data_IF_815351588875
#
_entry.id   IF_815351588875
#
_cell.length_a   1.000
_cell.length_b   1.000
_cell.length_c   1.000
_cell.angle_alpha   90.00
_cell.angle_beta   90.00
_cell.angle_gamma   90.00
#
_symmetry.space_group_name_H-M   'P 1'
#
loop_
_entity.id
_entity.type
_entity.pdbx_description
1 polymer ?
#
# COMPACT_ATOMS: atom_id res chain seq x y z
N UNK A 1 8.08 29.00 0.01
CA UNK A 1 7.78 28.65 1.68
C UNK A 1 9.35 28.13 2.22
N UNK A 2 10.11 28.44 3.29
CA UNK A 2 11.19 28.30 3.51
C UNK A 2 11.54 27.08 4.90
N UNK A 3 11.60 25.71 4.07
CA UNK A 3 11.86 24.96 5.20
C UNK A 3 13.08 25.03 6.06
N UNK A 4 13.06 24.80 7.57
CA UNK A 4 14.17 24.65 8.06
C UNK A 4 15.13 23.89 8.32
N UNK A 5 16.45 23.51 7.87
CA UNK A 5 17.06 22.79 7.70
C UNK A 5 17.19 21.53 9.42
N UNK A 6 16.82 20.60 9.07
CA UNK A 6 17.01 19.79 10.58
C UNK A 6 17.62 19.92 11.07
N UNK A 7 18.84 20.17 11.25
CA UNK A 7 19.48 20.85 12.22
C UNK A 7 19.29 22.21 12.82
N UNK A 8 18.66 23.06 12.17
CA UNK A 8 18.22 24.29 12.74
C UNK A 8 16.83 23.83 12.97
N UNK A 9 15.89 23.11 13.52
CA UNK A 9 14.59 22.40 13.59
C UNK A 9 14.85 21.56 15.16
N UNK A 10 16.11 20.69 15.04
CA UNK A 10 16.49 20.52 16.28
C UNK A 10 17.03 21.56 17.12
N UNK A 11 17.68 22.63 16.91
CA UNK A 11 18.55 24.07 17.67
C UNK A 11 16.77 24.29 18.13
N UNK A 12 16.30 24.92 17.56
CA UNK A 12 15.17 25.10 17.59
C UNK A 12 14.34 24.40 18.99
N UNK A 13 14.20 23.22 18.75
CA UNK A 13 13.27 22.21 19.76
C UNK A 13 14.36 22.42 20.98
N UNK A 14 15.87 22.40 20.78
CA UNK A 14 16.27 22.60 22.16
C UNK A 14 15.83 24.06 23.38
N UNK A 15 16.11 24.57 22.22
CA UNK A 15 15.92 26.27 23.14
C UNK A 15 14.50 26.53 23.39
N UNK A 16 13.64 25.70 22.89
CA UNK A 16 11.63 25.59 23.37
C UNK A 16 11.56 24.59 23.68
N UNK A 17 12.52 24.12 24.22
CA UNK A 17 12.01 22.63 25.62
C UNK A 17 11.31 21.49 25.09
N UNK A 18 10.69 21.49 23.84
CA UNK A 18 9.86 20.50 23.52
C UNK A 18 10.48 19.66 22.38
N UNK A 19 9.71 18.36 21.98
CA UNK A 19 10.67 17.08 21.07
C UNK A 19 10.39 17.78 19.93
N UNK A 20 11.24 18.01 18.96
CA UNK A 20 11.65 18.16 17.64
C UNK A 20 9.88 17.59 16.90
N UNK A 21 9.88 16.28 17.13
CA UNK A 21 8.97 15.65 16.61
C UNK A 21 7.19 16.85 16.81
N UNK A 22 7.44 17.13 17.43
CA UNK A 22 6.08 18.56 17.99
C UNK A 22 6.12 19.35 16.81
N UNK A 23 7.49 20.55 16.78
CA UNK A 23 7.49 21.02 15.79
C UNK A 23 7.04 20.53 14.65
N UNK A 24 7.21 19.43 14.09
CA UNK A 24 6.87 18.28 12.63
C UNK A 24 5.88 18.23 12.23
N UNK A 25 5.38 18.22 13.83
CA UNK A 25 3.14 17.78 13.95
C UNK A 25 3.01 19.31 13.80
N UNK A 26 3.70 20.24 14.55
CA UNK A 26 2.66 21.65 13.97
C UNK A 26 3.29 22.24 12.31
N UNK A 27 4.23 21.57 11.66
CA UNK A 27 3.86 21.75 10.07
C UNK A 27 3.61 21.20 9.67
N UNK A 28 2.77 20.17 9.60
CA UNK A 28 2.53 19.06 9.31
C UNK A 28 1.01 20.30 8.64
N UNK A 29 1.18 20.07 7.51
CA UNK A 29 -0.11 20.58 6.71
C UNK A 29 -1.69 19.87 6.95
N UNK A 30 -2.73 20.33 7.54
CA UNK A 30 -3.77 20.06 7.21
C UNK A 30 -4.43 18.86 6.64
N UNK A 31 -4.41 18.82 5.23
CA UNK A 31 -4.36 18.03 4.42
C UNK A 31 -3.48 16.54 4.90
N UNK A 32 -2.43 16.50 4.86
CA UNK A 32 -1.17 15.60 5.80
C UNK A 32 -2.35 14.53 6.36
N UNK A 33 -2.60 15.40 7.54
CA UNK A 33 -3.26 14.90 8.75
C UNK A 33 -4.69 13.85 8.39
N UNK A 34 -5.12 14.67 7.33
CA UNK A 34 -6.65 14.60 6.83
C UNK A 34 -6.17 12.88 6.11
N UNK A 35 -5.24 12.93 4.99
CA UNK A 35 -4.74 12.00 4.65
C UNK A 35 -4.58 10.81 5.20
N UNK A 36 -3.16 10.52 6.22
CA UNK A 36 -3.19 9.97 7.25
C UNK A 36 -4.30 9.19 7.75
N UNK A 37 -5.22 9.84 8.33
CA UNK A 37 -6.41 9.29 9.23
C UNK A 37 -7.35 8.67 8.11
N UNK A 38 -7.59 9.16 6.41
CA UNK A 38 -8.33 8.11 6.00
C UNK A 38 -8.01 6.99 5.76
N UNK A 39 -5.96 7.32 5.14
CA UNK A 39 -5.42 5.64 5.01
C UNK A 39 -5.62 4.88 6.40
N UNK A 40 -5.99 5.53 7.50
CA UNK A 40 -6.19 4.53 9.14
C UNK A 40 -7.43 3.67 8.55
N UNK A 41 -8.36 4.81 8.23
CA UNK A 41 -9.84 4.46 8.11
C UNK A 41 -9.96 3.44 7.21
N UNK A 42 -9.35 3.27 6.00
CA UNK A 42 -9.52 2.29 4.99
C UNK A 42 -9.04 1.29 5.61
N UNK A 43 -7.52 1.57 6.21
CA UNK A 43 -7.18 -0.15 6.60
C UNK A 43 -8.05 -0.77 7.84
N UNK A 44 -8.77 -0.14 8.38
CA UNK A 44 -9.55 -0.07 9.71
C UNK A 44 -10.78 -1.10 8.74
N UNK A 45 -11.10 -0.76 7.80
CA UNK A 45 -12.12 -1.28 6.96
C UNK A 45 -12.10 -2.44 6.17
N UNK A 46 -10.49 -2.72 5.96
CA UNK A 46 -9.89 -3.94 5.13
C UNK A 46 -10.13 -4.68 6.14
N UNK A 47 -9.82 -4.66 7.48
CA UNK A 47 -9.22 -5.52 9.19
C UNK A 47 -11.11 -5.99 9.15
N UNK A 48 -11.75 -5.36 9.18
CA UNK A 48 -13.34 -5.18 9.59
C UNK A 48 -14.29 -6.19 8.12
N UNK A 49 -13.73 -6.38 7.30
CA UNK A 49 -14.00 -6.33 5.89
C UNK A 49 -15.33 -5.82 5.48
N UNK A 50 -15.05 -4.62 5.61
CA UNK A 50 -16.47 -3.76 5.19
C UNK A 50 -16.11 -3.17 3.79
N UNK A 51 -16.50 -4.25 2.57
CA UNK A 51 -15.23 -3.73 1.58
C UNK A 51 -16.69 -2.56 1.10
N UNK A 52 -17.30 -3.15 1.13
CA UNK A 52 -19.32 -1.76 0.68
C UNK A 52 -18.20 -0.44 0.80
N UNK A 53 -17.89 0.05 2.53
CA UNK A 53 -18.02 0.95 2.60
C UNK A 53 -16.63 1.74 2.67
N UNK A 54 -15.51 0.57 2.41
CA UNK A 54 -14.22 0.87 1.94
C UNK A 54 -14.26 1.53 0.22
N UNK A 55 -15.64 0.51 -0.33
CA UNK A 55 -15.04 1.28 -2.18
C UNK A 55 -16.00 2.99 -1.97
N UNK A 56 -16.95 2.74 -0.82
CA UNK A 56 -17.58 4.39 -1.11
C UNK A 56 -16.63 5.20 -0.26
N UNK A 57 -15.80 5.43 0.50
CA UNK A 57 -14.87 5.99 1.16
C UNK A 57 -13.69 6.40 0.08
N UNK A 58 -13.29 5.15 -0.78
CA UNK A 58 -12.30 5.83 -2.00
C UNK A 58 -12.34 6.59 -3.28
N UNK A 59 -13.97 6.24 -3.66
CA UNK A 59 -15.05 6.86 -4.21
C UNK A 59 -14.89 8.22 -4.10
N UNK A 60 -15.45 8.67 -3.30
CA UNK A 60 -15.41 9.97 -2.39
C UNK A 60 -14.09 10.59 -2.33
N UNK A 61 -13.02 10.17 -1.75
CA UNK A 61 -11.53 10.81 -1.73
C UNK A 61 -11.15 10.64 -3.09
N UNK A 62 -11.23 10.23 -3.92
CA UNK A 62 -10.94 10.55 -5.81
C UNK A 62 -11.12 11.64 -5.60
N UNK A 63 -12.73 12.32 -5.57
CA UNK A 63 -13.47 13.24 -6.24
C UNK A 63 -13.21 14.59 -4.99
N UNK A 64 -12.00 14.27 -3.85
CA UNK A 64 -12.14 15.66 -3.16
C UNK A 64 -10.40 16.01 -3.51
N UNK A 65 -9.94 15.16 -4.30
CA UNK A 65 -8.54 15.90 -4.43
C UNK A 65 -7.97 15.94 -3.69
N UNK A 66 -7.77 15.87 -2.45
CA UNK A 66 -6.92 15.85 -1.33
C UNK A 66 -5.71 14.53 -1.45
N UNK A 67 -5.76 13.72 -2.16
CA UNK A 67 -4.73 12.78 -2.38
C UNK A 67 -3.85 13.25 -3.99
N UNK A 68 -2.94 13.66 -3.82
CA UNK A 68 -2.11 14.32 -4.91
C UNK A 68 -0.84 13.55 -4.95
N UNK A 69 -0.13 13.07 -3.90
CA UNK A 69 0.88 12.69 -4.44
C UNK A 69 0.46 11.29 -5.85
N UNK A 70 2.02 10.46 -6.14
CA UNK A 70 1.80 9.34 -7.12
C UNK A 70 1.33 8.01 -6.03
N UNK A 71 2.11 8.27 -4.41
CA UNK A 71 2.26 7.37 -3.64
C UNK A 71 0.56 7.78 -2.82
N UNK A 72 0.43 8.44 -2.83
CA UNK A 72 -1.31 8.57 -2.33
C UNK A 72 -2.02 8.47 -2.77
N UNK A 73 -1.88 8.60 -4.55
CA UNK A 73 -3.00 8.24 -5.62
C UNK A 73 -3.02 6.58 -5.62
N UNK A 74 -1.56 5.94 -5.63
CA UNK A 74 -1.58 4.57 -5.56
C UNK A 74 -2.51 4.09 -4.51
N UNK A 75 -1.84 4.36 -3.28
CA UNK A 75 -2.66 4.44 -2.42
C UNK A 75 -4.51 3.93 -2.69
N UNK A 76 -4.82 4.71 -3.12
CA UNK A 76 -6.49 4.92 -3.00
C UNK A 76 -6.85 3.63 -4.61
N UNK A 77 -6.24 3.62 -5.19
CA UNK A 77 -6.93 3.06 -6.89
C UNK A 77 -6.06 1.52 -6.28
N UNK A 78 -5.39 1.33 -5.33
CA UNK A 78 -4.89 -0.28 -4.82
C UNK A 78 -5.91 -0.82 -3.75
N UNK A 79 -6.71 0.15 -3.04
CA UNK A 79 -7.61 -0.55 -1.99
C UNK A 79 -8.96 -0.33 -2.52
N UNK A 80 -8.81 0.21 -3.58
CA UNK A 80 -10.67 0.34 -4.87
C UNK A 80 -10.05 -1.08 -5.61
N UNK A 81 -9.30 -1.61 -5.96
CA UNK A 81 -9.33 -3.14 -6.38
C UNK A 81 -9.85 -3.90 -5.52
N UNK A 82 -9.45 -3.91 -4.31
CA UNK A 82 -9.26 -4.82 -3.42
C UNK A 82 -10.89 -4.52 -3.03
N UNK A 83 -11.75 -3.40 -2.92
CA UNK A 83 -12.71 -3.25 -2.93
C UNK A 83 -13.74 -4.05 -4.02
N UNK A 84 -13.16 -3.57 -5.23
CA UNK A 84 -14.15 -4.34 -6.47
C UNK A 84 -13.80 -5.78 -6.65
N UNK A 85 -12.84 -6.12 -5.96
CA UNK A 85 -12.63 -7.67 -5.91
C UNK A 85 -13.39 -8.49 -5.36
N UNK A 86 -14.08 -7.80 -3.94
CA UNK A 86 -14.31 -8.40 -2.84
C UNK A 86 -16.19 -8.04 -2.83
N UNK A 87 -16.30 -7.18 -3.25
CA UNK A 87 -17.61 -7.06 -3.82
C UNK A 87 -18.82 -7.39 -4.55
N UNK A 88 -17.36 -7.19 -6.56
CA UNK A 88 -18.15 -7.30 -7.32
C UNK A 88 -17.67 -9.13 -8.36
N UNK A 89 -16.74 -9.51 -7.45
CA UNK A 89 -16.11 -10.53 -7.86
C UNK A 89 -15.07 -10.75 -9.20
N UNK A 90 -15.24 -9.09 -10.07
CA UNK A 90 -14.50 -8.92 -10.94
C UNK A 90 -12.91 -9.13 -10.91
N UNK A 91 -12.30 -10.10 -11.48
CA UNK A 91 -11.18 -10.55 -11.30
C UNK A 91 -10.32 -9.34 -12.28
N UNK A 92 -10.75 -9.56 -13.35
CA UNK A 92 -10.41 -8.26 -14.71
C UNK A 92 -10.25 -7.05 -14.12
N UNK A 93 -11.37 -6.87 -13.51
CA UNK A 93 -11.66 -4.99 -13.18
C UNK A 93 -10.56 -4.30 -12.16
N UNK A 94 -10.74 -5.72 -11.25
CA UNK A 94 -9.16 -5.52 -10.12
C UNK A 94 -8.09 -5.39 -10.55
N UNK A 95 -7.71 -6.57 -11.65
CA UNK A 95 -5.94 -6.56 -12.00
C UNK A 95 -5.83 -5.48 -12.49
N UNK A 96 -6.85 -4.90 -13.62
CA UNK A 96 -6.81 -3.28 -14.18
C UNK A 96 -6.36 -2.02 -13.32
N UNK A 97 -6.99 -1.93 -12.22
CA UNK A 97 -6.79 -1.59 -11.22
C UNK A 97 -5.55 -1.43 -10.37
N UNK A 98 -4.89 -2.31 -10.36
CA UNK A 98 -3.78 -3.14 -9.27
C UNK A 98 -2.51 -2.74 -10.60
N UNK A 99 -2.88 -3.24 -11.63
CA UNK A 99 -1.44 -2.38 -12.60
C UNK A 99 -1.45 -1.04 -13.03
N UNK A 100 -3.04 -0.13 -13.18
CA UNK A 100 -2.95 1.19 -13.08
C UNK A 100 -1.79 1.46 -11.85
N UNK A 101 -2.13 0.96 -10.51
CA UNK A 101 -1.76 1.75 -9.35
C UNK A 101 -0.17 0.97 -9.70
N UNK A 102 0.56 -0.19 -10.01
CA UNK A 102 1.94 0.08 -10.31
C UNK A 102 2.09 1.09 -11.27
N UNK A 103 1.73 1.41 -12.43
CA UNK A 103 2.35 2.37 -13.21
C UNK A 103 2.73 3.57 -13.08
N UNK A 104 1.89 3.74 -11.48
CA UNK A 104 2.50 5.33 -10.76
C UNK A 104 3.50 5.61 -11.00
N UNK A 105 4.26 4.37 -9.92
CA UNK A 105 5.57 4.58 -9.01
C UNK A 105 6.58 3.93 -9.41
N UNK A 106 6.00 2.43 -10.42
CA UNK A 106 7.09 1.39 -10.84
C UNK A 106 7.89 1.95 -11.93
N UNK A 107 9.28 2.12 -11.28
CA UNK A 107 10.51 2.69 -12.06
C UNK A 107 11.11 1.78 -12.23
N UNK A 108 11.39 0.80 -12.05
CA UNK A 108 12.22 -0.52 -12.37
C UNK A 108 11.71 -1.25 -11.72
N UNK A 109 11.61 -2.61 -13.22
CA UNK A 109 10.83 -3.96 -12.65
C UNK A 109 11.96 -4.93 -11.50
N UNK A 110 13.20 -3.97 -11.63
CA UNK A 110 14.15 -5.37 -11.12
C UNK A 110 14.24 -5.15 -9.55
N UNK A 111 13.82 -3.34 -9.17
CA UNK A 111 14.10 -2.99 -7.94
C UNK A 111 12.66 -2.96 -7.50
N UNK A 112 11.53 -3.58 -6.61
CA UNK A 112 10.28 -2.68 -6.09
C UNK A 112 10.36 -2.61 -4.92
N UNK A 113 9.78 -1.31 -4.71
CA UNK A 113 9.71 -0.94 -3.25
C UNK A 113 8.50 -1.42 -2.49
N UNK A 114 8.37 -2.09 -1.01
CA UNK A 114 7.49 -2.31 -0.03
C UNK A 114 5.79 -2.13 -0.97
N UNK A 115 5.70 -1.18 -1.42
CA UNK A 115 4.20 -0.97 -1.75
C UNK A 115 4.19 -1.44 -2.70
N UNK A 116 4.73 -1.47 -3.59
CA UNK A 116 4.72 -2.56 -4.76
C UNK A 116 4.45 -4.06 -4.99
N UNK A 117 5.60 -4.17 -3.76
CA UNK A 117 5.57 -5.08 -3.30
C UNK A 117 4.34 -5.89 -2.64
N UNK A 118 3.53 -5.27 -1.76
CA UNK A 118 2.16 -5.47 -1.24
C UNK A 118 1.04 -5.62 -2.53
N UNK A 119 0.92 -4.38 -3.24
CA UNK A 119 0.37 -4.33 -4.68
C UNK A 119 0.26 -5.82 -5.87
N UNK A 120 1.91 -6.37 -5.99
CA UNK A 120 1.94 -7.57 -6.60
C UNK A 120 1.56 -8.57 -6.07
N UNK A 121 1.33 -8.76 -4.58
CA UNK A 121 1.26 -9.67 -3.59
C UNK A 121 -0.25 -9.95 -3.54
N UNK A 122 -1.23 -8.42 -3.75
CA UNK A 122 -2.63 -8.61 -3.94
C UNK A 122 -2.62 -9.11 -5.15
N UNK A 123 -2.35 -8.81 -6.55
CA UNK A 123 -2.54 -9.46 -7.84
C UNK A 123 -2.20 -11.08 -7.63
N UNK A 124 -1.24 -11.51 -6.95
CA UNK A 124 -1.72 -13.61 -7.25
C UNK A 124 -2.27 -13.68 -5.67
N UNK A 125 -2.78 -13.16 -4.80
CA UNK A 125 -3.48 -13.56 -4.38
C UNK A 125 -5.00 -13.53 -4.73
N UNK A 126 -5.31 -12.52 -5.54
CA UNK A 126 -6.30 -12.80 -6.45
C UNK A 126 -6.07 -13.85 -7.63
N UNK A 127 -5.25 -14.38 -8.39
CA UNK A 127 -4.67 -15.36 -9.53
C UNK A 127 -5.21 -16.75 -8.45
N UNK A 128 -4.76 -16.82 -6.86
CA UNK A 128 -5.00 -17.59 -6.57
C UNK A 128 -6.40 -18.03 -5.95
N UNK A 129 -7.30 -17.28 -5.83
CA UNK A 129 -8.92 -17.26 -5.78
C UNK A 129 -9.30 -17.81 -7.06
N UNK A 130 -8.97 -17.15 -8.44
CA UNK A 130 -9.18 -17.28 -10.14
C UNK A 130 -8.99 -19.19 -10.23
N UNK A 131 -8.00 -19.59 -8.89
CA UNK A 131 -7.10 -20.87 -9.56
C UNK A 131 -6.21 -20.94 -10.62
N UNK A 132 -5.80 -19.69 -10.73
CA UNK A 132 -4.23 -19.45 -11.61
C UNK A 132 -3.59 -19.60 -10.94
N UNK A 133 -3.08 -21.11 -10.16
CA UNK A 133 -2.11 -20.81 -9.22
C UNK A 133 -0.57 -20.95 -9.23
N UNK A 134 -0.63 -21.12 -10.63
CA UNK A 134 1.14 -21.46 -11.32
C UNK A 134 1.35 -19.85 -11.56
N UNK A 135 0.63 -19.16 -11.67
CA UNK A 135 0.76 -17.73 -11.86
C UNK A 135 0.78 -16.65 -10.71
N UNK A 136 0.09 -17.10 -10.11
CA UNK A 136 -0.21 -16.78 -8.33
C UNK A 136 1.71 -16.76 -7.79
N UNK A 137 2.38 -17.90 -7.95
CA UNK A 137 3.13 -18.67 -7.49
C UNK A 137 4.41 -18.18 -8.08
N UNK A 138 4.65 -17.81 -9.22
CA UNK A 138 5.32 -17.01 -10.18
C UNK A 138 5.40 -15.46 -9.65
N UNK A 139 4.39 -15.14 -9.31
CA UNK A 139 4.13 -13.76 -8.90
C UNK A 139 4.66 -13.55 -7.56
N UNK A 140 4.21 -14.55 -6.73
CA UNK A 140 4.97 -14.77 -5.30
C UNK A 140 6.28 -14.66 -4.69
N UNK A 141 7.03 -15.95 -5.60
CA UNK A 141 8.61 -15.93 -5.82
C UNK A 141 9.47 -14.66 -6.20
N UNK A 142 8.67 -13.72 -7.51
CA UNK A 142 9.28 -12.18 -8.04
C UNK A 142 9.46 -11.69 -6.74
N UNK A 143 7.98 -11.52 -5.82
CA UNK A 143 8.21 -10.39 -4.32
C UNK A 143 8.53 -10.93 -3.95
N UNK A 144 8.97 -12.43 -3.63
CA UNK A 144 10.09 -12.73 -2.34
C UNK A 144 11.27 -12.12 -2.88
N UNK A 145 11.98 -12.52 -3.88
CA UNK A 145 12.89 -11.82 -4.36
C UNK A 145 13.51 -10.31 -4.39
N UNK A 146 12.54 -9.75 -4.87
CA UNK A 146 12.46 -8.18 -4.44
C UNK A 146 12.78 -7.81 -3.44
N UNK A 147 11.87 -8.32 -1.70
CA UNK A 147 11.88 -8.43 -0.62
C UNK A 147 12.89 -8.65 -0.07
N UNK A 148 13.64 -9.57 -0.25
CA UNK A 148 15.50 -9.77 0.07
C UNK A 148 16.46 -9.10 -0.67
N UNK A 149 15.94 -8.34 -1.71
CA UNK A 149 17.03 -7.23 -2.02
C UNK A 149 16.98 -5.58 -1.42
N UNK A 150 15.68 -5.54 -0.66
CA UNK A 150 15.77 -4.33 0.23
C UNK A 150 16.94 -4.63 1.44
N UNK A 151 17.71 -3.47 1.45
CA UNK A 151 18.57 -3.13 2.99
C UNK A 151 18.01 -3.21 3.60
N UNK A 152 16.98 -2.51 3.87
CA UNK A 152 16.12 -2.18 5.77
C UNK A 152 14.45 -2.20 4.96
N UNK A 153 13.97 -3.47 5.12
CA UNK A 153 12.49 -3.45 5.31
C UNK A 153 11.64 -2.99 6.44
N UNK A 154 11.17 -1.78 6.38
CA UNK A 154 10.11 -1.28 7.45
C UNK A 154 8.95 -2.44 8.16
N UNK A 155 8.18 -3.38 6.83
CA UNK A 155 7.54 -4.12 7.53
C UNK A 155 8.19 -5.58 7.13
N UNK A 156 8.10 -6.09 8.53
CA UNK A 156 8.38 -7.35 8.39
C UNK A 156 7.25 -8.50 8.43
N UNK A 157 6.31 -7.97 8.19
CA UNK A 157 4.80 -8.99 7.97
C UNK A 157 5.01 -9.44 6.30
N UNK A 158 5.82 -8.04 5.61
CA UNK A 158 5.24 -8.50 4.29
C UNK A 158 5.75 -10.12 3.66
N UNK A 159 7.49 -10.08 4.36
CA UNK A 159 7.90 -11.35 4.08
C UNK A 159 6.62 -12.70 4.66
N UNK A 160 5.99 -12.62 6.07
CA UNK A 160 5.65 -13.78 6.68
C UNK A 160 4.82 -13.98 5.41
N UNK A 161 3.43 -13.01 5.31
CA UNK A 161 2.63 -12.95 4.47
C UNK A 161 2.70 -13.73 2.87
N UNK A 162 4.11 -13.55 2.89
CA UNK A 162 3.93 -13.67 1.45
C UNK A 162 4.42 -15.23 1.23
N UNK A 163 5.57 -15.77 2.56
CA UNK A 163 5.90 -17.26 2.76
C UNK A 163 4.78 -17.71 3.11
N UNK A 164 3.49 -17.40 4.07
CA UNK A 164 2.52 -17.80 4.03
C UNK A 164 1.62 -18.40 3.13
N UNK A 165 1.15 -17.23 2.02
CA UNK A 165 0.68 -17.24 0.64
C UNK A 165 1.06 -18.02 -0.33
N UNK A 166 2.32 -18.12 -0.41
CA UNK A 166 2.86 -19.06 -1.24
C UNK A 166 2.93 -20.30 -0.75
N UNK A 167 2.86 -20.81 0.32
CA UNK A 167 2.79 -22.38 0.81
C UNK A 167 1.37 -22.56 0.89
N UNK A 168 0.29 -22.14 0.75
CA UNK A 168 -1.06 -22.18 0.53
C UNK A 168 -1.36 -22.34 -0.81
N UNK A 169 -0.62 -21.77 -1.83
CA UNK A 169 -0.72 -21.76 -3.28
C UNK A 169 -0.34 -23.58 -3.53
N UNK A 170 1.03 -23.54 -3.16
CA UNK A 170 1.70 -24.81 -3.27
C UNK A 170 0.46 -25.65 -3.13
N UNK A 171 0.11 -25.99 -1.95
CA UNK A 171 -0.87 -26.65 -0.87
C UNK A 171 -2.10 -27.21 -2.65
N UNK A 172 -2.72 -26.18 -2.64
CA UNK A 172 -3.78 -26.24 -3.74
C UNK A 172 -3.03 -26.92 -5.05
N UNK A 173 -1.55 -26.74 -6.09
CA UNK A 173 -1.21 -27.12 -6.66
C UNK A 173 -1.19 -28.45 -6.43
N UNK A 174 -0.99 -29.28 -5.46
CA UNK A 174 -0.53 -30.74 -5.54
C UNK A 174 -1.81 -31.77 -5.10
N UNK A 175 -3.19 -30.92 -4.27
CA UNK A 175 -4.28 -31.67 -5.02
C UNK A 175 -4.92 -31.50 -5.66
#
# INVERSE_FOLDING_TARGET
MIYPSSILLYQLSERLGIDPNNIFALTQNKRLKYVENVKYVIKDCLKQKQYKELYEIVKKEKNLNNFQTKDEKQFLIWHEAIAIFMVDKSIKTALDFLNNALKLTLTNSDFLSEREIDIMQTMAIFYAENKEYEKSINIFKKCLTNFNKLDFPRDKEIKLKLMLNLAKCFDFTYQ
#
